data_IF_727525880303
#
_entry.id   IF_727525880303
#
_cell.length_a   1.000
_cell.length_b   1.000
_cell.length_c   1.000
_cell.angle_alpha   90.00
_cell.angle_beta   90.00
_cell.angle_gamma   90.00
#
_symmetry.space_group_name_H-M   'P 1'
#
loop_
_entity.id
_entity.type
_entity.pdbx_description
1 polymer ?
#
# COMPACT_ATOMS: atom_id res chain seq x y z
N UNK A 1 9.83 -9.69 -4.63
CA UNK A 1 9.86 -8.26 -4.33
C UNK A 1 8.00 -8.66 -3.70
N UNK A 2 7.92 -8.04 -2.72
CA UNK A 2 6.28 -7.59 -2.14
C UNK A 2 5.81 -6.14 -2.49
N UNK A 3 5.14 -5.68 -2.92
CA UNK A 3 4.68 -4.38 -3.26
C UNK A 3 3.32 -3.95 -2.66
N UNK A 4 3.82 -2.99 -1.43
CA UNK A 4 2.24 -2.58 -1.05
C UNK A 4 1.33 -1.58 -1.27
N UNK A 5 1.79 -1.31 -2.38
CA UNK A 5 0.38 -0.24 -3.00
C UNK A 5 0.26 -0.53 -4.38
N UNK A 6 -0.64 -0.39 -5.08
CA UNK A 6 -0.62 0.34 -6.62
C UNK A 6 -2.23 0.49 -7.48
N UNK A 7 -2.39 1.89 -7.88
CA UNK A 7 -4.03 1.47 -8.40
C UNK A 7 -4.28 1.24 -9.76
N UNK A 8 -3.58 0.09 -10.32
CA UNK A 8 -3.65 -0.60 -11.44
C UNK A 8 -5.21 -0.85 -11.73
N UNK A 9 -5.89 -1.13 -11.22
CA UNK A 9 -7.54 -1.36 -11.30
C UNK A 9 -8.32 -0.54 -11.50
N UNK A 10 -7.77 1.10 -10.93
CA UNK A 10 -8.19 2.09 -11.53
C UNK A 10 -8.87 2.16 -12.96
N UNK A 11 -7.20 2.15 -13.55
CA UNK A 11 -6.62 2.63 -14.47
C UNK A 11 -7.34 1.88 -15.67
N UNK A 12 -7.62 0.20 -15.36
CA UNK A 12 -7.94 -0.46 -15.76
C UNK A 12 -9.57 -0.55 -16.33
N UNK A 13 -10.23 -0.11 -14.99
CA UNK A 13 -11.41 0.49 -15.42
C UNK A 13 -11.88 1.64 -16.25
N UNK A 14 -10.72 2.99 -16.04
CA UNK A 14 -11.09 4.18 -16.56
C UNK A 14 -10.64 4.29 -18.39
N UNK A 15 -9.36 2.97 -18.51
CA UNK A 15 -9.05 3.21 -19.66
C UNK A 15 -9.12 2.01 -20.31
N UNK A 16 -10.42 1.47 -20.32
CA UNK A 16 -10.31 -0.11 -20.72
C UNK A 16 -10.03 -0.77 -22.24
N UNK A 17 -9.56 0.50 -23.04
CA UNK A 17 -8.46 -0.14 -24.82
C UNK A 17 -7.49 0.04 -23.91
N UNK A 18 -6.88 0.36 -23.21
CA UNK A 18 -5.48 0.45 -23.15
C UNK A 18 -4.59 -0.80 -22.51
N UNK A 19 -5.42 -1.73 -22.31
CA UNK A 19 -4.96 -3.56 -21.94
C UNK A 19 -6.11 -4.02 -20.78
N UNK A 20 -5.14 -5.28 -20.50
CA UNK A 20 -6.16 -5.98 -19.20
C UNK A 20 -5.19 -6.12 -18.37
N UNK A 21 -5.17 -6.56 -17.51
CA UNK A 21 -4.36 -7.10 -16.38
C UNK A 21 -3.24 -8.06 -16.56
N UNK A 22 -2.89 -8.73 -17.86
CA UNK A 22 -1.96 -9.57 -17.96
C UNK A 22 -1.59 -8.44 -19.10
N UNK A 23 -1.63 -7.72 -19.77
CA UNK A 23 -0.53 -7.19 -20.64
C UNK A 23 -1.44 -5.43 -20.85
N UNK A 24 -0.97 -4.28 -20.31
CA UNK A 24 -1.38 -3.14 -20.05
C UNK A 24 -0.60 -2.04 -20.87
N UNK A 25 -0.78 -0.63 -20.82
CA UNK A 25 0.04 0.87 -21.10
C UNK A 25 0.50 1.08 -19.96
N UNK A 26 0.09 0.77 -18.71
CA UNK A 26 0.50 1.53 -17.36
C UNK A 26 1.79 0.21 -17.18
N UNK A 27 1.85 0.80 -15.53
CA UNK A 27 3.25 0.63 -14.91
C UNK A 27 3.09 -1.03 -14.26
N UNK A 28 1.82 -1.56 -14.17
CA UNK A 28 1.59 -3.03 -13.24
C UNK A 28 0.97 -3.57 -14.24
N UNK A 29 1.52 -4.99 -14.46
CA UNK A 29 0.95 -6.10 -15.06
C UNK A 29 1.62 -7.34 -14.88
N UNK A 30 0.60 -8.84 -15.43
CA UNK A 30 1.08 -9.90 -14.90
C UNK A 30 2.56 -10.31 -15.55
N UNK A 31 2.85 -10.09 -16.80
CA UNK A 31 4.15 -10.04 -17.94
C UNK A 31 5.17 -9.54 -16.89
N UNK A 32 5.07 -8.10 -16.43
CA UNK A 32 6.11 -7.68 -15.75
C UNK A 32 6.17 -7.74 -14.40
N UNK A 33 5.29 -8.18 -13.67
CA UNK A 33 5.15 -8.93 -12.21
C UNK A 33 5.57 -10.07 -12.46
N UNK A 34 5.77 -10.65 -13.47
CA UNK A 34 6.93 -12.45 -13.41
C UNK A 34 8.08 -12.00 -13.91
N UNK A 35 8.60 -10.81 -14.79
CA UNK A 35 9.73 -10.54 -15.07
C UNK A 35 10.24 -9.68 -14.01
N UNK A 36 9.64 -9.21 -13.24
CA UNK A 36 9.86 -8.50 -11.82
C UNK A 36 10.37 -9.21 -11.14
N UNK A 37 10.40 -10.60 -11.40
CA UNK A 37 9.86 -11.55 -9.92
C UNK A 37 9.29 -11.58 -8.72
N UNK A 38 8.15 -10.71 -8.86
CA UNK A 38 7.34 -10.07 -7.71
C UNK A 38 6.83 -11.55 -6.88
N UNK A 39 6.42 -11.95 -5.96
CA UNK A 39 5.78 -12.29 -5.24
C UNK A 39 4.38 -12.14 -4.57
N UNK A 40 4.33 -11.35 -4.13
CA UNK A 40 2.99 -10.27 -4.24
C UNK A 40 3.10 -8.94 -4.82
N UNK A 41 1.64 -8.45 -4.95
CA UNK A 41 1.21 -7.42 -5.38
C UNK A 41 0.27 -6.51 -4.37
N UNK A 42 0.16 -5.81 -3.74
CA UNK A 42 -1.22 -4.76 -3.31
C UNK A 42 -1.85 -4.22 -4.43
N UNK A 43 -3.56 -4.48 -4.48
CA UNK A 43 -3.94 -3.83 -5.84
C UNK A 43 -5.28 -3.27 -4.86
N UNK A 44 -5.04 -1.90 -4.66
CA UNK A 44 -5.73 -0.76 -4.15
C UNK A 44 -7.08 -0.62 -5.18
N UNK A 45 -8.20 -0.43 -4.41
CA UNK A 45 -9.10 0.06 -5.17
C UNK A 45 -9.79 1.29 -4.78
N UNK A 46 -8.87 2.36 -5.30
CA UNK A 46 -8.73 4.12 -5.50
C UNK A 46 -10.11 4.16 -5.59
N UNK A 47 -10.83 4.95 -4.59
CA UNK A 47 -12.49 5.89 -5.18
C UNK A 47 -11.95 7.79 -4.18
N UNK A 48 -12.10 8.59 -5.20
CA UNK A 48 -12.20 9.37 -4.67
C UNK A 48 -13.68 9.94 -4.44
N UNK A 49 -14.04 10.30 -3.23
CA UNK A 49 -14.97 10.57 -2.84
C UNK A 49 -16.04 12.11 -3.52
N UNK A 50 -15.29 12.88 -3.47
CA UNK A 50 -15.68 14.38 -3.75
C UNK A 50 -15.72 14.16 -5.59
N UNK A 51 -15.27 13.29 -6.40
CA UNK A 51 -15.77 13.21 -8.00
C UNK A 51 -16.55 12.00 -7.93
N UNK A 52 -17.15 11.52 -7.60
CA UNK A 52 -17.75 10.52 -7.71
C UNK A 52 -19.53 10.22 -6.67
N UNK A 53 -20.48 10.63 -7.62
CA UNK A 53 -21.46 10.25 -6.92
C UNK A 53 -22.03 9.24 -6.45
N UNK A 54 -21.45 8.04 -6.62
CA UNK A 54 -21.80 6.57 -6.06
C UNK A 54 -20.57 6.07 -5.93
N UNK A 55 -19.76 7.02 -4.81
CA UNK A 55 -18.33 5.90 -4.52
C UNK A 55 -18.26 4.76 -4.12
N UNK A 56 -19.88 4.16 -3.65
CA UNK A 56 -20.16 2.57 -2.97
C UNK A 56 -19.91 1.89 -4.98
N UNK A 57 -20.76 2.01 -5.36
CA UNK A 57 -21.15 1.41 -6.58
C UNK A 57 -19.36 1.48 -7.57
N UNK A 58 -18.85 2.49 -7.54
CA UNK A 58 -17.79 2.28 -7.97
C UNK A 58 -16.80 1.70 -7.63
N UNK A 59 -16.82 1.65 -6.07
CA UNK A 59 -15.82 0.40 -5.45
C UNK A 59 -16.06 -1.21 -5.77
N UNK A 60 -17.56 -1.04 -5.93
CA UNK A 60 -18.24 -2.40 -6.47
C UNK A 60 -17.83 -3.18 -7.75
N UNK A 61 -17.82 -1.95 -9.25
CA UNK A 61 -17.48 -1.90 -10.02
C UNK A 61 -16.31 -2.67 -10.39
N UNK A 62 -15.27 -1.59 -9.38
CA UNK A 62 -13.49 -2.50 -9.65
C UNK A 62 -13.16 -3.51 -9.08
N UNK A 63 -13.63 -3.53 -7.63
CA UNK A 63 -14.07 -5.02 -7.50
C UNK A 63 -14.18 -6.26 -8.13
N UNK A 64 -15.22 -6.10 -8.53
CA UNK A 64 -15.41 -7.28 -9.84
C UNK A 64 -15.14 -6.89 -10.91
N UNK A 65 -13.91 -6.12 -11.50
CA UNK A 65 -13.18 -6.05 -12.60
C UNK A 65 -12.20 -6.85 -12.36
N UNK A 66 -11.50 -6.84 -10.81
CA UNK A 66 -10.78 -7.26 -10.36
C UNK A 66 -10.54 -8.77 -10.30
N UNK A 67 -12.02 -9.17 -9.88
CA UNK A 67 -12.20 -10.96 -9.36
C UNK A 67 -12.33 -11.25 -11.22
N UNK A 68 -12.64 -10.48 -12.32
CA UNK A 68 -12.60 -11.02 -13.30
C UNK A 68 -11.33 -11.17 -14.03
N UNK A 69 -10.57 -9.91 -13.35
CA UNK A 69 -9.43 -9.91 -14.27
C UNK A 69 -8.61 -11.70 -13.29
N UNK A 70 -8.44 -11.82 -12.51
CA UNK A 70 -7.87 -12.85 -11.30
C UNK A 70 -8.41 -14.07 -11.81
N UNK A 71 -9.27 -14.53 -12.26
CA UNK A 71 -10.14 -15.68 -13.05
C UNK A 71 -9.68 -15.98 -13.99
N UNK A 72 -9.74 -14.80 -15.16
CA UNK A 72 -9.22 -14.71 -16.54
C UNK A 72 -8.11 -15.55 -16.41
N UNK A 73 -7.01 -15.20 -15.89
CA UNK A 73 -5.37 -15.08 -15.83
C UNK A 73 -4.74 -16.12 -14.41
N UNK A 74 -5.74 -17.45 -13.73
CA UNK A 74 -5.86 -17.68 -12.40
C UNK A 74 -4.08 -18.64 -12.76
N UNK A 75 -3.74 -19.20 -14.05
CA UNK A 75 -2.65 -20.11 -14.55
C UNK A 75 -1.27 -18.55 -13.73
N UNK A 76 -1.43 -17.51 -13.61
CA UNK A 76 -0.41 -16.76 -13.27
C UNK A 76 -0.29 -16.00 -12.00
N UNK A 77 -1.59 -15.74 -11.65
CA UNK A 77 -1.86 -14.74 -10.64
C UNK A 77 -2.91 -15.71 -10.28
N UNK A 78 -2.93 -15.54 -7.97
CA UNK A 78 -4.29 -15.42 -7.38
C UNK A 78 -4.56 -14.67 -6.19
N UNK A 79 -5.81 -14.93 -6.39
CA UNK A 79 -6.27 -13.65 -5.19
C UNK A 79 -5.97 -14.17 -4.03
N UNK A 80 -5.23 -13.44 -2.65
CA UNK A 80 -5.02 -14.13 -1.54
C UNK A 80 -5.91 -13.88 -0.70
N UNK A 81 -6.24 -14.00 0.63
CA UNK A 81 -7.36 -13.69 1.96
C UNK A 81 -6.78 -14.18 2.91
N UNK A 82 -5.82 -15.43 2.81
CA UNK A 82 -4.88 -15.96 4.53
C UNK A 82 -3.34 -15.67 3.93
N UNK A 83 -2.48 -15.80 5.00
CA UNK A 83 -1.27 -15.86 4.77
C UNK A 83 -1.30 -17.63 3.97
N UNK A 84 -1.65 -18.98 4.14
CA UNK A 84 -1.56 -20.11 3.12
C UNK A 84 -2.14 -19.84 1.64
N UNK A 85 -2.52 -19.21 1.41
CA UNK A 85 -2.81 -18.75 0.04
C UNK A 85 -2.04 -17.95 -0.41
N UNK A 86 -0.72 -17.21 0.27
CA UNK A 86 0.23 -16.47 0.08
C UNK A 86 1.44 -17.99 -0.61
N UNK A 87 1.27 -18.67 0.83
CA UNK A 87 2.38 -19.48 0.82
C UNK A 87 2.00 -20.76 -0.71
N UNK A 88 0.62 -21.53 -0.77
CA UNK A 88 0.27 -21.51 -2.33
C UNK A 88 0.78 -21.12 -3.27
N UNK A 89 0.59 -19.66 -3.44
CA UNK A 89 0.75 -19.12 -4.40
C UNK A 89 2.92 -19.13 -5.35
N UNK A 90 3.51 -19.11 -3.94
CA UNK A 90 4.86 -18.95 -4.26
C UNK A 90 5.15 -20.77 -4.52
N UNK A 91 5.07 -21.44 -3.91
CA UNK A 91 4.95 -22.87 -3.93
C UNK A 91 4.35 -23.15 -5.85
N UNK A 92 3.48 -22.52 -5.96
CA UNK A 92 2.94 -22.97 -7.58
C UNK A 92 3.83 -21.63 -8.34
N UNK A 93 4.59 -20.84 -7.84
CA UNK A 93 5.02 -19.85 -8.62
C UNK A 93 4.17 -18.59 -9.51
N UNK A 94 3.08 -18.51 -8.64
CA UNK A 94 2.05 -17.71 -9.11
C UNK A 94 2.41 -16.29 -8.23
N UNK A 95 2.10 -15.13 -9.12
CA UNK A 95 1.87 -14.02 -8.43
C UNK A 95 1.10 -13.73 -7.00
N UNK A 96 1.07 -13.47 -6.11
CA UNK A 96 -0.27 -13.20 -4.98
C UNK A 96 -0.67 -11.78 -5.36
N UNK A 97 -2.08 -12.04 -5.12
CA UNK A 97 -3.26 -10.85 -5.39
C UNK A 97 -3.27 -10.43 -3.88
N UNK A 98 -3.06 -9.28 -4.00
CA UNK A 98 -3.85 -9.08 -2.09
C UNK A 98 -4.83 -7.75 -2.68
N UNK A 99 -5.88 -7.76 -1.98
CA UNK A 99 -7.10 -6.99 -2.37
C UNK A 99 -6.89 -5.90 -1.18
N UNK A 100 -6.98 -4.27 -1.40
CA UNK A 100 -7.35 -3.31 -0.41
C UNK A 100 -7.81 -2.49 -1.39
N UNK A 101 -8.48 -1.28 -0.31
CA UNK A 101 -9.48 -0.27 -0.38
C UNK A 101 -9.17 0.93 -0.24
N UNK A 102 -8.49 2.29 -0.94
CA UNK A 102 -8.06 2.93 -0.94
C UNK A 102 -9.05 4.17 -1.25
N UNK A 103 -9.58 5.03 0.18
CA UNK A 103 -10.54 5.94 0.72
C UNK A 103 -11.22 5.03 2.01
N UNK A 104 -10.88 4.42 2.72
CA UNK A 104 -12.34 3.54 3.41
C UNK A 104 -13.20 4.74 3.86
N UNK A 105 -13.28 5.79 3.63
CA UNK A 105 -14.56 5.90 3.30
C UNK A 105 -15.61 6.37 2.84
N UNK A 106 -15.29 5.16 1.34
CA UNK A 106 -16.36 4.54 0.49
C UNK A 106 -17.51 3.93 1.15
N UNK A 107 -16.99 3.20 2.04
CA UNK A 107 -17.66 2.40 3.30
C UNK A 107 -18.53 2.63 4.39
N UNK A 108 -18.33 4.32 4.15
CA UNK A 108 -19.07 5.42 5.09
C UNK A 108 -19.30 4.88 6.62
N UNK A 109 -18.65 3.83 7.03
CA UNK A 109 -18.28 3.88 7.94
C UNK A 109 -19.22 2.90 8.86
N UNK A 110 -20.32 2.17 7.68
CA UNK A 110 -20.43 0.79 8.03
C UNK A 110 -20.17 -0.76 8.02
N UNK A 111 -19.73 -0.95 9.59
CA UNK A 111 -19.14 -2.51 9.82
C UNK A 111 -20.09 -3.16 9.08
N UNK A 112 -21.27 -3.68 8.61
CA UNK A 112 -21.81 -4.38 7.67
C UNK A 112 -21.15 -4.57 6.06
N UNK A 113 -20.83 -3.56 5.98
CA UNK A 113 -19.75 -2.97 4.87
C UNK A 113 -18.91 -3.39 4.74
N UNK A 114 -18.18 -3.39 6.00
CA UNK A 114 -16.64 -3.63 6.35
C UNK A 114 -16.18 -5.32 6.18
N UNK A 115 -17.62 -5.79 7.04
CA UNK A 115 -18.06 -7.41 7.04
C UNK A 115 -18.06 -7.98 5.61
N UNK A 116 -19.01 -7.32 4.47
CA UNK A 116 -19.08 -7.51 3.54
C UNK A 116 -18.03 -7.64 2.68
N UNK A 117 -16.81 -6.51 2.85
CA UNK A 117 -15.81 -6.18 2.29
C UNK A 117 -14.92 -7.50 2.07
N UNK A 118 -14.24 -8.11 3.78
CA UNK A 118 -14.12 -8.66 4.26
C UNK A 118 -14.17 -10.24 3.58
N UNK A 119 -15.26 -10.64 3.66
CA UNK A 119 -16.05 -11.50 2.67
C UNK A 119 -15.50 -11.23 1.28
N UNK A 120 -15.73 -10.85 0.80
CA UNK A 120 -15.09 -10.43 -0.76
C UNK A 120 -13.89 -10.57 -0.95
N UNK A 121 -12.85 -10.23 0.32
CA UNK A 121 -11.45 -10.56 0.19
C UNK A 121 -10.77 -9.50 0.57
N UNK A 122 -11.18 -9.13 0.59
CA UNK A 122 -10.43 -7.14 0.97
C UNK A 122 -9.65 -7.32 2.41
N UNK A 123 -8.18 -7.26 2.31
CA UNK A 123 -7.27 -7.23 3.48
C UNK A 123 -6.87 -6.15 4.20
N UNK A 124 -6.53 -5.19 3.72
CA UNK A 124 -6.46 -3.73 3.91
C UNK A 124 -7.14 -2.57 3.75
N UNK A 125 -7.36 -1.85 4.47
CA UNK A 125 -7.95 -0.40 4.38
C UNK A 125 -7.08 0.72 4.80
N UNK A 126 -6.88 1.51 3.86
CA UNK A 126 -6.16 2.66 3.80
C UNK A 126 -7.14 3.58 4.33
N UNK A 127 -7.10 4.37 5.91
CA UNK A 127 -8.59 4.52 6.04
C UNK A 127 -9.00 6.20 5.96
N UNK A 128 -8.25 6.58 4.98
CA UNK A 128 -8.28 8.05 4.51
C UNK A 128 -7.65 8.33 3.46
N UNK A 129 -8.02 8.92 2.97
CA UNK A 129 -7.34 9.70 1.35
C UNK A 129 -7.09 11.01 1.63
N UNK A 130 -7.50 11.90 0.80
CA UNK A 130 -7.20 13.62 1.04
C UNK A 130 -8.17 14.45 1.47
N UNK A 131 -9.13 13.94 1.73
CA UNK A 131 -10.43 14.52 2.60
C UNK A 131 -10.86 13.65 3.85
N UNK A 132 -11.19 14.76 4.60
CA UNK A 132 -12.10 14.11 6.19
C UNK A 132 -13.37 13.07 5.47
N UNK A 133 -13.04 11.87 6.54
CA UNK A 133 -14.65 11.27 6.12
C UNK A 133 -14.52 10.61 7.44
N UNK A 134 -15.91 9.52 7.98
CA UNK A 134 -16.39 9.39 8.60
C UNK A 134 -15.67 8.80 9.81
N UNK A 135 -14.11 7.93 9.24
CA UNK A 135 -13.10 7.60 9.66
C UNK A 135 -12.16 8.40 10.82
N UNK A 136 -11.55 9.14 9.90
CA UNK A 136 -11.18 10.26 10.21
C UNK A 136 -10.58 11.85 9.68
N UNK A 137 -9.45 12.38 9.82
CA UNK A 137 -8.94 13.26 9.49
C UNK A 137 -7.83 12.93 8.20
N UNK A 138 -7.56 13.40 7.24
CA UNK A 138 -6.49 13.12 6.34
C UNK A 138 -5.20 14.09 6.28
N UNK A 139 -4.22 13.91 6.22
CA UNK A 139 -2.61 14.51 6.82
C UNK A 139 -3.05 16.07 5.82
N UNK A 140 -3.60 15.86 5.01
CA UNK A 140 -3.88 17.82 4.37
C UNK A 140 -4.70 18.52 5.47
N UNK A 141 -5.64 18.25 6.60
CA UNK A 141 -6.29 18.70 7.56
C UNK A 141 -5.72 19.13 8.96
N UNK A 142 -6.27 18.67 9.97
CA UNK A 142 -5.65 19.30 11.41
C UNK A 142 -4.37 17.86 11.66
N UNK A 143 -3.46 18.08 11.99
CA UNK A 143 -2.68 17.13 11.75
C UNK A 143 -2.95 16.46 13.72
N UNK A 144 -3.48 17.31 14.28
CA UNK A 144 -3.99 16.70 15.95
C UNK A 144 -5.17 16.18 16.44
N UNK A 145 -6.33 16.26 15.36
CA UNK A 145 -7.36 15.40 15.18
C UNK A 145 -6.99 14.00 15.78
N UNK A 146 -8.02 13.03 16.17
CA UNK A 146 -7.86 11.49 16.45
C UNK A 146 -8.93 11.46 15.52
N UNK A 147 -8.98 10.06 15.47
CA UNK A 147 -10.14 8.90 14.86
C UNK A 147 -11.02 9.25 15.12
N UNK A 148 -12.44 9.58 14.82
CA UNK A 148 -13.74 9.59 14.85
C UNK A 148 -14.12 8.61 15.64
N UNK A 149 -15.22 8.52 16.49
CA UNK A 149 -15.90 7.18 17.33
C UNK A 149 -16.46 5.97 16.31
N UNK A 150 -16.44 6.57 15.05
CA UNK A 150 -16.76 5.53 14.42
C UNK A 150 -15.62 4.77 13.38
N UNK A 151 -14.32 5.96 13.65
CA UNK A 151 -12.95 5.47 12.70
C UNK A 151 -12.69 4.11 14.25
N UNK A 152 -12.45 4.76 15.35
CA UNK A 152 -12.19 3.72 16.46
C UNK A 152 -12.72 2.25 16.01
N UNK A 153 -14.45 2.54 16.22
CA UNK A 153 -14.78 1.07 16.12
C UNK A 153 -14.95 0.24 14.61
N UNK A 154 -14.55 0.92 13.56
CA UNK A 154 -14.08 0.49 12.41
C UNK A 154 -12.57 -0.42 12.48
N UNK A 155 -11.64 0.62 13.15
CA UNK A 155 -10.29 -0.31 13.39
C UNK A 155 -10.77 -1.12 14.24
N UNK A 156 -11.37 -1.04 15.69
CA UNK A 156 -11.19 -2.26 16.42
C UNK A 156 -12.39 -3.54 15.58
N UNK A 157 -12.80 -3.33 14.64
CA UNK A 157 -13.39 -4.10 14.10
C UNK A 157 -12.86 -5.01 12.68
N UNK A 158 -11.39 -4.27 12.54
CA UNK A 158 -10.96 -4.75 11.39
C UNK A 158 -10.19 -5.51 11.64
N UNK A 159 -9.06 -5.56 13.04
CA UNK A 159 -8.49 -5.92 13.98
C UNK A 159 -9.41 -7.34 14.29
N UNK A 160 -10.25 -7.56 14.95
CA UNK A 160 -11.10 -8.54 14.56
C UNK A 160 -11.09 -9.35 13.69
N UNK A 161 -11.63 -8.63 12.56
CA UNK A 161 -11.27 -9.62 11.32
C UNK A 161 -9.78 -10.02 10.66
N UNK A 162 -8.77 -9.73 11.11
CA UNK A 162 -7.63 -9.72 11.06
C UNK A 162 -6.93 -9.15 9.62
N UNK A 163 -7.58 -7.50 9.25
CA UNK A 163 -7.12 -6.99 8.36
C UNK A 163 -6.28 -5.61 8.60
N UNK A 164 -5.42 -5.84 7.55
CA UNK A 164 -4.38 -4.81 8.10
C UNK A 164 -5.04 -3.14 7.77
N UNK A 165 -4.55 -2.51 8.70
CA UNK A 165 -4.79 -0.74 8.90
C UNK A 165 -3.82 -0.20 8.09
N UNK A 166 -3.77 0.39 7.05
CA UNK A 166 -3.10 1.32 6.71
C UNK A 166 -3.49 2.88 7.12
N UNK A 167 -2.12 3.63 7.41
CA UNK A 167 -2.18 5.13 7.90
C UNK A 167 -1.65 5.69 6.79
N UNK A 168 -1.91 5.19 5.84
CA UNK A 168 -1.01 6.20 4.53
C UNK A 168 -2.47 7.59 4.39
N UNK A 169 -2.18 8.75 3.87
CA UNK A 169 -3.09 9.82 3.81
C UNK A 169 -3.32 9.57 5.52
N UNK A 170 -3.43 9.46 6.59
CA UNK A 170 -4.01 9.83 7.64
C UNK A 170 -3.27 10.44 8.22
N UNK A 171 -4.19 11.71 9.57
CA UNK A 171 -3.13 12.82 9.80
C UNK A 171 -2.27 12.24 10.99
N UNK A 172 -1.45 12.88 11.22
CA UNK A 172 -0.22 12.24 12.62
C UNK A 172 -0.89 11.68 13.90
N UNK A 173 -1.77 12.86 14.11
CA UNK A 173 -3.01 12.47 15.30
C UNK A 173 -4.14 11.63 15.42
N UNK A 174 -4.03 11.07 14.53
CA UNK A 174 -4.96 9.57 14.06
C UNK A 174 -3.82 8.58 14.00
N UNK A 175 -2.39 8.59 13.29
CA UNK A 175 -1.31 7.55 13.25
C UNK A 175 -1.26 7.63 14.40
N UNK A 176 -1.11 8.04 15.75
CA UNK A 176 -0.72 8.18 17.21
C UNK A 176 -1.62 7.69 17.88
N UNK A 177 -2.90 7.85 17.46
CA UNK A 177 -4.40 6.60 18.13
C UNK A 177 -4.20 5.01 17.67
N UNK A 178 -3.64 5.23 16.84
CA UNK A 178 -3.76 3.53 15.87
C UNK A 178 -2.41 3.22 16.90
N UNK A 179 -1.32 3.44 17.15
CA UNK A 179 -0.26 3.01 17.93
C UNK A 179 -1.05 2.57 19.47
N UNK A 180 -1.83 3.45 19.75
CA UNK A 180 -2.94 3.50 21.32
C UNK A 180 -3.24 2.57 21.01
N UNK A 181 -4.87 2.24 20.45
CA UNK A 181 -5.65 1.41 20.18
C UNK A 181 -5.40 -0.17 19.44
N UNK A 182 -4.45 -0.08 18.61
CA UNK A 182 -3.98 -1.78 18.21
C UNK A 182 -2.71 -2.33 18.88
N UNK A 183 -3.87 -3.51 19.26
CA UNK A 183 -2.65 -4.94 19.90
C UNK A 183 -2.20 -5.72 18.64
N UNK A 184 -2.72 -5.60 17.25
CA UNK A 184 -1.57 -5.90 16.35
C UNK A 184 -0.84 -4.69 15.43
N UNK A 185 0.43 -5.24 14.65
CA UNK A 185 1.12 -4.23 13.84
C UNK A 185 0.09 -3.38 12.93
N UNK A 186 0.11 -1.95 12.62
CA UNK A 186 -0.48 -1.49 11.44
C UNK A 186 0.64 -1.40 10.16
N UNK A 187 0.50 -0.51 9.44
CA UNK A 187 1.28 0.09 8.47
C UNK A 187 0.88 1.32 7.94
N UNK A 188 2.09 1.66 7.21
CA UNK A 188 1.68 3.08 5.81
C UNK A 188 2.14 1.97 5.05
N UNK A 189 1.29 1.79 4.38
CA UNK A 189 1.25 1.15 2.46
C UNK A 189 2.14 1.38 1.75
N UNK A 190 2.27 3.06 1.69
CA UNK A 190 3.07 3.63 0.81
C UNK A 190 2.93 5.34 1.18
N UNK A 191 4.49 5.48 1.84
CA UNK A 191 4.82 7.05 2.44
C UNK A 191 6.10 6.64 2.82
N UNK A 192 6.75 7.79 2.95
CA UNK A 192 8.24 8.41 2.62
C UNK A 192 8.45 9.22 4.13
N UNK A 193 9.86 9.96 3.93
CA UNK A 193 10.54 10.73 5.92
C UNK A 193 10.33 12.35 5.34
N UNK A 194 9.44 12.70 6.70
CA UNK A 194 9.30 14.05 6.68
C UNK A 194 10.36 14.76 6.37
N UNK A 195 11.07 14.26 7.79
CA UNK A 195 12.85 15.10 7.24
C UNK A 195 13.87 15.48 6.30
N UNK A 196 13.53 13.83 5.46
CA UNK A 196 13.89 14.40 4.08
C UNK A 196 13.46 15.42 2.97
N UNK A 197 12.01 15.26 3.31
CA UNK A 197 11.01 16.22 2.37
C UNK A 197 10.26 16.56 3.36
N UNK A 198 10.10 17.85 3.35
CA UNK A 198 9.09 18.13 4.22
C UNK A 198 7.71 18.39 3.53
N UNK A 199 6.73 17.29 3.64
CA UNK A 199 5.84 17.57 3.18
C UNK A 199 4.77 16.97 4.07
N UNK A 200 3.41 17.03 4.10
CA UNK A 200 2.72 16.59 5.23
C UNK A 200 2.15 15.10 4.87
N UNK A 201 2.28 14.55 3.86
CA UNK A 201 2.05 13.24 3.51
C UNK A 201 3.05 12.40 3.98
N UNK A 202 4.29 12.84 4.11
CA UNK A 202 5.81 12.27 4.44
C UNK A 202 5.20 11.78 6.44
N UNK A 203 5.92 10.88 6.78
CA UNK A 203 5.98 10.63 8.14
C UNK A 203 6.83 11.37 9.07
N UNK A 204 6.09 12.05 9.92
CA UNK A 204 7.65 12.69 10.98
C UNK A 204 8.25 11.29 11.68
N UNK A 205 9.48 11.60 12.28
CA UNK A 205 10.44 11.02 13.11
C UNK A 205 9.83 9.80 14.35
N UNK A 206 8.78 10.83 14.70
CA UNK A 206 7.96 9.65 15.81
C UNK A 206 7.22 8.99 15.24
N UNK A 207 6.61 8.67 14.23
CA UNK A 207 5.41 8.15 13.71
C UNK A 207 6.25 7.15 12.92
N UNK A 208 7.62 7.24 12.28
CA UNK A 208 8.28 6.22 11.50
C UNK A 208 8.72 4.68 13.39
N UNK A 209 9.15 5.84 14.49
CA UNK A 209 9.75 4.81 15.45
C UNK A 209 8.40 4.18 15.75
N UNK A 210 6.79 4.59 15.94
CA UNK A 210 5.91 4.18 16.27
C UNK A 210 5.40 2.93 15.28
N UNK A 211 5.70 2.80 14.08
CA UNK A 211 5.21 2.24 13.67
C UNK A 211 6.53 0.91 13.35
N UNK A 212 7.40 1.34 13.51
CA UNK A 212 8.53 0.17 13.59
C UNK A 212 8.37 -0.21 15.04
N UNK A 213 8.13 0.03 16.24
CA UNK A 213 7.61 -0.74 17.66
C UNK A 213 6.89 -1.16 17.96
N UNK A 214 5.71 -0.92 16.74
CA UNK A 214 4.70 -1.84 16.49
C UNK A 214 4.63 -3.15 16.04
N UNK A 215 5.80 -3.24 15.26
CA UNK A 215 5.82 -4.25 14.39
C UNK A 215 5.50 -3.91 12.84
N UNK A 216 4.67 -2.75 12.90
CA UNK A 216 5.13 -2.54 11.20
C UNK A 216 5.87 -2.26 10.36
N UNK A 217 5.31 -1.63 9.22
CA UNK A 217 6.27 -1.51 7.98
C UNK A 217 5.83 -0.40 7.11
N UNK A 218 6.52 0.76 6.75
CA UNK A 218 6.43 1.54 5.46
C UNK A 218 6.79 1.32 3.92
N UNK A 219 6.01 1.09 3.69
CA UNK A 219 6.44 1.27 2.39
C UNK A 219 6.53 2.42 1.14
N UNK A 220 7.67 2.10 1.21
CA UNK A 220 8.54 3.96 -0.05
C UNK A 220 7.60 3.82 -1.32
N UNK A 221 7.30 5.19 -1.23
CA UNK A 221 6.20 5.68 -1.96
C UNK A 221 7.63 6.56 -3.20
N UNK A 222 6.78 6.17 -4.72
CA UNK A 222 7.60 6.95 -5.60
C UNK A 222 7.36 7.93 -6.24
N UNK A 223 6.29 8.53 -5.23
CA UNK A 223 5.96 9.75 -6.02
C UNK A 223 6.77 11.01 -5.80
N UNK A 224 7.38 11.54 -7.02
CA UNK A 224 8.62 12.36 -7.15
C UNK A 224 8.35 13.97 -6.32
N UNK A 225 6.81 14.17 -5.87
CA UNK A 225 6.64 15.49 -5.11
C UNK A 225 6.66 15.46 -3.21
N UNK A 226 7.21 14.12 -3.15
CA UNK A 226 6.79 13.39 -1.94
C UNK A 226 8.77 12.89 -1.25
N UNK A 227 9.30 12.69 -2.85
CA UNK A 227 10.83 12.41 -2.48
C UNK A 227 11.42 13.54 -2.36
N UNK A 228 11.17 14.64 -2.90
CA UNK A 228 12.30 16.19 -3.15
C UNK A 228 11.65 17.32 -3.97
N UNK A 229 12.44 17.76 -4.73
CA UNK A 229 12.39 18.61 -6.01
C UNK A 229 12.38 18.38 -7.26
N UNK A 230 13.01 17.14 -7.59
CA UNK A 230 12.95 16.67 -9.16
C UNK A 230 11.57 16.83 -9.36
N UNK A 231 11.47 17.19 -10.86
CA UNK A 231 10.44 16.66 -11.68
C UNK A 231 10.60 15.37 -12.04
N UNK A 232 11.21 14.41 -11.69
CA UNK A 232 11.25 13.14 -11.97
C UNK A 232 11.05 12.10 -10.40
N UNK A 233 10.62 11.28 -10.11
CA UNK A 233 10.81 9.98 -9.35
C UNK A 233 12.00 9.55 -9.50
N UNK A 234 13.52 9.78 -8.43
CA UNK A 234 14.73 9.87 -8.93
C UNK A 234 14.69 8.23 -7.60
N UNK A 235 16.23 7.33 -8.17
CA UNK A 235 16.48 6.43 -7.72
C UNK A 235 16.88 6.99 -5.99
N UNK A 236 17.59 7.76 -6.28
CA UNK A 236 18.63 8.45 -5.08
C UNK A 236 18.36 8.98 -4.29
N UNK A 237 16.72 9.59 -4.72
CA UNK A 237 15.80 10.29 -3.78
C UNK A 237 15.16 8.88 -2.87
N UNK A 238 14.49 8.20 -3.43
CA UNK A 238 14.19 6.98 -3.03
C UNK A 238 14.95 6.35 -1.83
N UNK A 239 16.04 6.06 -2.76
CA UNK A 239 17.41 5.14 -1.64
C UNK A 239 17.47 6.31 -0.08
N UNK A 240 17.47 7.43 0.01
CA UNK A 240 17.72 8.21 0.85
C UNK A 240 16.87 8.49 1.75
N UNK A 241 15.27 8.49 1.01
CA UNK A 241 14.42 8.29 2.19
C UNK A 241 14.49 6.87 2.75
N UNK A 242 14.97 5.45 2.24
CA UNK A 242 14.69 4.15 2.74
C UNK A 242 15.86 4.25 4.12
N UNK A 243 16.87 4.70 3.59
CA UNK A 243 18.37 4.51 4.54
C UNK A 243 17.70 5.34 5.50
N UNK A 244 17.05 6.78 5.40
CA UNK A 244 16.45 7.25 6.71
C UNK A 244 15.41 7.01 7.01
N UNK A 245 14.45 6.13 6.96
CA UNK A 245 13.39 5.40 7.72
C UNK A 245 14.07 4.02 8.65
N UNK A 246 15.19 3.51 7.56
CA UNK A 246 15.90 2.32 8.49
C UNK A 246 16.58 2.76 9.62
N UNK A 247 17.43 3.86 9.75
CA UNK A 247 17.46 4.79 10.73
C UNK A 247 17.11 4.70 11.61
N UNK A 248 15.73 5.39 11.14
CA UNK A 248 14.75 5.69 12.25
C UNK A 248 14.09 5.07 13.13
N UNK A 249 13.57 4.33 12.54
CA UNK A 249 12.62 2.73 12.59
C UNK A 249 13.05 1.56 12.65
N UNK A 250 14.44 1.16 12.34
CA UNK A 250 14.89 0.20 12.05
C UNK A 250 15.23 -0.41 10.40
N UNK A 251 15.69 -1.78 10.24
CA UNK A 251 15.79 -2.14 9.31
C UNK A 251 14.26 -3.06 8.95
N UNK A 252 13.63 -3.53 10.16
CA UNK A 252 12.48 -4.32 9.92
C UNK A 252 11.64 -3.47 9.84
N UNK A 253 11.20 -2.07 9.64
CA UNK A 253 10.19 -1.39 9.42
C UNK A 253 10.13 -1.28 7.93
N UNK A 254 11.03 -1.31 7.10
CA UNK A 254 10.90 -0.56 5.43
C UNK A 254 10.73 -1.68 4.75
N UNK A 255 8.94 -1.73 3.89
CA UNK A 255 8.93 -2.31 2.38
C UNK A 255 9.24 -1.29 1.09
N UNK A 256 8.35 -2.21 0.10
CA UNK A 256 8.02 -1.15 -0.97
C UNK A 256 6.49 -0.95 -1.13
N UNK A 257 5.83 0.18 -1.39
CA UNK A 257 4.79 0.53 -1.78
C UNK A 257 4.72 1.85 -2.81
N UNK A 258 4.85 1.33 -3.93
CA UNK A 258 5.52 2.12 -5.01
C UNK A 258 4.33 3.24 -5.40
N UNK A 259 3.28 2.94 -5.06
CA UNK A 259 1.99 3.60 -5.58
C UNK A 259 1.90 3.93 -7.10
N UNK A 260 2.67 3.11 -7.93
CA UNK A 260 2.49 2.67 -9.55
C UNK A 260 1.04 2.57 -9.57
N UNK A 261 0.74 3.70 -11.01
CA UNK A 261 -0.38 3.90 -11.87
C UNK A 261 -1.17 4.65 -10.42
N UNK A 262 -1.46 5.09 -9.79
CA UNK A 262 -1.34 6.15 -9.39
C UNK A 262 -1.20 7.45 -8.80
N UNK A 263 0.37 7.18 -9.52
CA UNK A 263 1.29 8.95 -9.12
C UNK A 263 1.77 9.30 -10.86
N UNK A 264 1.93 10.42 -11.15
CA UNK A 264 2.77 10.50 -11.92
C UNK A 264 3.78 9.74 -12.68
N UNK A 265 3.48 9.65 -14.41
CA UNK A 265 4.22 8.29 -14.80
C UNK A 265 5.99 8.92 -14.95
N UNK A 266 6.42 9.59 -14.51
CA UNK A 266 7.98 10.51 -14.84
C UNK A 266 8.55 9.82 -13.44
N UNK A 267 9.21 8.65 -13.87
CA UNK A 267 10.18 8.08 -13.02
C UNK A 267 11.17 7.19 -13.49
N UNK A 268 12.31 7.01 -12.77
CA UNK A 268 13.24 6.67 -13.15
C UNK A 268 13.42 4.95 -13.17
N UNK A 269 12.87 4.27 -12.45
CA UNK A 269 12.23 3.11 -12.71
C UNK A 269 11.16 3.07 -13.61
N UNK A 270 11.44 2.60 -15.30
CA UNK A 270 10.12 2.56 -16.11
C UNK A 270 9.23 2.14 -15.76
N UNK A 271 8.82 0.55 -14.88
CA UNK A 271 7.81 0.08 -14.53
C UNK A 271 8.11 -1.15 -13.22
N UNK A 272 7.38 -2.01 -13.19
CA UNK A 272 7.81 -2.76 -11.93
C UNK A 272 8.83 -4.10 -12.55
N UNK A 273 9.21 -3.94 -13.31
CA UNK A 273 10.17 -5.40 -13.60
C UNK A 273 11.49 -4.40 -13.76
N UNK A 274 11.61 -3.28 -13.54
CA UNK A 274 13.09 -2.64 -13.52
C UNK A 274 13.13 -2.30 -11.59
N UNK A 275 12.44 -2.87 -10.78
CA UNK A 275 12.86 -2.60 -9.70
C UNK A 275 14.34 -3.25 -9.37
N UNK A 276 15.11 -4.11 -10.02
CA UNK A 276 16.68 -4.76 -9.91
C UNK A 276 17.49 -3.12 -9.84
N UNK A 277 17.12 -2.03 -10.82
CA UNK A 277 18.04 -0.97 -10.63
C UNK A 277 17.61 -0.39 -9.39
N UNK A 278 16.76 -0.26 -8.48
CA UNK A 278 16.53 -0.33 -6.99
C UNK A 278 17.42 -0.50 -6.00
N UNK A 279 17.32 -2.34 -5.93
CA UNK A 279 17.95 -3.59 -5.40
C UNK A 279 19.27 -2.98 -5.46
N UNK A 280 20.04 -2.87 -6.32
CA UNK A 280 21.39 -2.36 -6.93
C UNK A 280 21.90 -1.28 -6.38
N UNK A 281 20.63 -0.21 -6.37
CA UNK A 281 21.26 1.28 -5.35
C UNK A 281 21.55 0.99 -4.33
N UNK A 282 20.44 0.48 -3.96
CA UNK A 282 20.24 0.59 -2.38
C UNK A 282 21.92 -0.58 -1.24
N UNK A 283 22.24 -1.55 -2.35
CA UNK A 283 23.05 -2.60 -2.51
C UNK A 283 24.46 -1.49 -2.21
N UNK A 284 24.25 -0.62 -3.45
CA UNK A 284 25.52 0.44 -3.98
C UNK A 284 25.51 1.40 -2.79
N UNK A 285 25.09 1.76 -1.97
CA UNK A 285 24.23 2.46 -0.80
C UNK A 285 24.67 1.99 0.34
N UNK A 286 24.98 0.64 0.61
CA UNK A 286 25.92 0.08 1.82
C UNK A 286 25.40 -0.72 2.58
N UNK A 287 23.44 -0.84 2.09
CA UNK A 287 23.06 -1.97 2.68
C UNK A 287 23.80 -3.29 2.27
N UNK A 288 23.44 -4.75 3.11
CA UNK A 288 24.10 -5.89 2.97
C UNK A 288 22.30 -6.52 2.15
N UNK A 289 22.69 -7.40 1.63
CA UNK A 289 21.84 -8.38 0.99
C UNK A 289 20.83 -8.50 1.90
N UNK A 290 20.66 -9.52 2.63
CA UNK A 290 19.62 -9.28 3.94
C UNK A 290 19.03 -8.35 3.52
N UNK A 291 19.55 -7.23 4.51
CA UNK A 291 18.80 -5.86 4.69
C UNK A 291 17.92 -5.34 3.29
N UNK A 292 18.95 -5.53 2.25
CA UNK A 292 18.19 -5.51 0.94
C UNK A 292 16.59 -6.14 0.54
N UNK A 293 16.86 -7.37 1.39
CA UNK A 293 15.98 -8.73 0.83
C UNK A 293 14.60 -8.42 2.06
N UNK A 294 15.35 -7.89 3.33
CA UNK A 294 14.37 -7.07 4.06
C UNK A 294 13.62 -5.80 3.95
N UNK A 295 14.00 -5.04 3.15
CA UNK A 295 13.23 -4.04 2.26
C UNK A 295 12.22 -4.39 1.04
N UNK A 296 12.50 -5.20 0.00
CA UNK A 296 11.99 -5.74 -0.91
C UNK A 296 11.01 -7.04 -0.60
N UNK A 297 11.14 -7.66 0.50
CA UNK A 297 9.86 -8.56 0.63
C UNK A 297 10.00 -9.65 1.97
N UNK A 298 11.38 -9.67 2.70
CA UNK A 298 10.57 -10.21 4.32
C UNK A 298 10.21 -9.21 5.29
N UNK A 299 10.10 -8.04 5.57
CA UNK A 299 9.74 -7.42 6.27
C UNK A 299 8.09 -7.35 6.24
N UNK A 300 7.67 -6.87 4.54
CA UNK A 300 6.22 -7.28 4.47
C UNK A 300 5.98 -8.53 4.78
N UNK A 301 6.45 -9.72 3.84
CA UNK A 301 5.84 -11.40 4.00
C UNK A 301 5.93 -11.33 5.76
N UNK A 302 6.46 -11.04 6.86
CA UNK A 302 6.68 -11.12 8.34
C UNK A 302 5.28 -10.89 8.68
N UNK A 303 4.54 -9.47 8.16
CA UNK A 303 3.83 -8.40 8.96
C UNK A 303 2.37 -9.69 7.70
N UNK A 304 2.66 -9.58 6.94
CA UNK A 304 1.06 -10.49 6.51
C UNK A 304 0.86 -11.99 6.98
N UNK A 305 2.29 -12.43 7.31
CA UNK A 305 2.07 -13.59 8.14
C UNK A 305 1.45 -13.71 9.63
N UNK A 306 2.02 -12.38 10.15
CA UNK A 306 1.09 -12.36 11.33
C UNK A 306 -0.24 -12.02 11.66
N UNK A 307 -0.36 -11.02 10.56
CA UNK A 307 -1.85 -10.30 10.51
C UNK A 307 -2.76 -11.25 9.89
N UNK A 308 -2.52 -12.02 8.47
CA UNK A 308 -3.45 -13.04 7.51
C UNK A 308 -3.09 -14.09 8.30
#
# INVERSE_FOLDING_TARGET
MIDLHCDTIMQLIDHPHDGDLFSNNWKIDIERLIKGHSRLQDFALFVDLEEQDDSYGRYESMRQLFDSQIQKYSDYISHVRSYDDITVCYENHKVAALLSIEEGGVLGGDLAKLDKAYADGVRLITLTWNYPNELGEPNTGDSHKKLTETGIAFVERMQELGMIVDCSHLNDGGTEQLGDILDVPFIASHSNAREVTARRRNLPDHLIRLIGEKGGVIGLNFAQSFLGTSSISRIDDIVKHGLYIINKGGEDVIALGTDFDGIKPNTEIEDISDMHRLYDAFRGAGLSEEQTEKLFWKNADRLLKEIL
#
